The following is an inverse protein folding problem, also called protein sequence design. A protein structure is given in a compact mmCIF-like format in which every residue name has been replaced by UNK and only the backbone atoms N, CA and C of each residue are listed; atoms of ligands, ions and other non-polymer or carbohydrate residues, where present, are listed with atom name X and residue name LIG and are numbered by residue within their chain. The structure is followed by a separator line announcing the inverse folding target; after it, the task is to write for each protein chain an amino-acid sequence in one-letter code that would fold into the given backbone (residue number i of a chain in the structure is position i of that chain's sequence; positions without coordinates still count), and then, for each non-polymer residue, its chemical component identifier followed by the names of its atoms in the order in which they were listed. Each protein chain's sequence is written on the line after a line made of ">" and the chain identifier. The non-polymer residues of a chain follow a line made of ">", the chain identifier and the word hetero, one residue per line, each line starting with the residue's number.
data_IF_557634209049
#
_entry.id   IF_557634209049
#
_cell.length_a   1.000
_cell.length_b   1.000
_cell.length_c   1.000
_cell.angle_alpha   90.00
_cell.angle_beta   90.00
_cell.angle_gamma   90.00
#
_symmetry.space_group_name_H-M   'P 1'
#
loop_
_entity.id
_entity.type
_entity.pdbx_description
1 polymer ?
#
# COMPACT_ATOMS: atom_id res chain seq x y z
N UNK A 1 11.21 0.75 18.38
CA UNK A 1 11.38 1.04 17.94
C UNK A 1 11.19 0.50 16.77
N UNK A 2 11.21 1.38 16.83
CA UNK A 2 11.10 0.90 15.11
C UNK A 2 11.96 0.02 14.84
N UNK A 3 12.31 -0.22 15.09
CA UNK A 3 13.58 -1.39 14.57
C UNK A 3 12.93 -2.68 13.59
N UNK A 4 11.79 -2.71 13.92
CA UNK A 4 10.89 -3.81 13.74
C UNK A 4 10.66 -3.33 11.79
N UNK A 5 11.03 -2.75 11.25
CA UNK A 5 10.47 -2.54 10.02
C UNK A 5 10.05 -1.32 9.44
N UNK A 6 9.39 -0.74 8.55
CA UNK A 6 8.84 0.40 8.02
C UNK A 6 7.38 1.03 8.90
N UNK A 7 7.08 0.56 9.51
CA UNK A 7 5.55 0.47 9.98
C UNK A 7 5.42 1.29 11.41
N UNK A 8 4.80 2.69 11.35
CA UNK A 8 5.01 3.49 12.53
C UNK A 8 3.67 2.88 13.33
N UNK A 9 4.59 2.49 14.91
CA UNK A 9 3.48 1.58 16.21
C UNK A 9 2.24 2.94 16.56
N UNK A 10 2.57 4.58 16.25
CA UNK A 10 1.91 5.10 15.97
C UNK A 10 0.37 5.25 15.37
N UNK A 11 0.03 4.10 14.37
CA UNK A 11 -0.72 4.87 13.51
C UNK A 11 -1.97 4.37 14.27
N UNK A 12 -2.63 5.13 13.33
CA UNK A 12 -4.19 5.88 13.95
C UNK A 12 -5.43 4.86 13.56
N UNK A 13 -5.00 4.17 12.54
CA UNK A 13 -5.78 3.34 12.19
C UNK A 13 -5.62 2.28 13.19
N UNK A 14 -5.24 1.29 13.02
CA UNK A 14 -4.65 -0.31 13.47
C UNK A 14 -3.16 -0.36 13.93
N UNK A 15 -3.22 -0.44 15.24
CA UNK A 15 -1.82 -0.46 15.95
C UNK A 15 -1.09 -1.43 15.37
N UNK A 16 0.10 -1.47 15.37
CA UNK A 16 1.07 -2.09 14.42
C UNK A 16 1.59 -3.31 14.95
N UNK A 17 1.12 -3.21 16.23
CA UNK A 17 1.89 -4.62 17.23
C UNK A 17 0.29 -5.74 17.16
N UNK A 18 -0.32 -4.90 16.65
CA UNK A 18 -1.69 -5.86 15.95
C UNK A 18 -1.67 -6.56 14.58
N UNK A 19 -1.02 -6.13 13.49
CA UNK A 19 -0.26 -6.24 12.35
C UNK A 19 0.98 -6.90 12.33
N UNK A 20 1.09 -7.72 11.60
CA UNK A 20 2.50 -8.24 11.73
C UNK A 20 2.70 -8.16 9.79
N UNK A 21 3.64 -7.38 9.44
CA UNK A 21 3.81 -7.85 7.95
C UNK A 21 5.12 -8.26 7.85
N UNK A 22 5.04 -8.68 6.83
CA UNK A 22 6.63 -9.94 5.67
C UNK A 22 6.96 -9.32 4.95
N UNK A 23 7.81 -8.54 4.63
CA UNK A 23 8.57 -8.55 3.05
C UNK A 23 8.79 -9.95 2.38
N UNK A 24 8.06 -10.15 1.63
CA UNK A 24 7.92 -10.89 0.42
C UNK A 24 9.14 -11.43 -0.29
N UNK A 25 9.56 -10.04 -1.26
CA UNK A 25 10.71 -9.51 -2.00
C UNK A 25 10.38 -8.20 -2.05
N UNK A 26 11.69 -7.93 -3.30
CA UNK A 26 11.47 -6.64 -3.44
C UNK A 26 12.11 -6.91 -5.60
N UNK A 27 10.80 -5.70 -5.89
CA UNK A 27 11.11 -5.72 -7.48
C UNK A 27 11.14 -4.29 -7.71
N UNK A 28 12.17 -3.92 -8.43
CA UNK A 28 12.18 -2.28 -8.79
C UNK A 28 12.21 -1.40 -7.49
N UNK A 29 13.09 -1.73 -6.41
CA UNK A 29 13.21 -0.93 -4.79
C UNK A 29 11.62 -1.23 -4.12
N UNK A 30 10.66 -1.82 -4.31
CA UNK A 30 9.13 -1.42 -3.89
C UNK A 30 10.12 -3.11 -3.74
N UNK A 31 9.11 -2.94 -2.10
CA UNK A 31 8.97 -3.83 -1.04
C UNK A 31 7.36 -4.76 -1.22
N UNK A 32 7.48 -5.75 -1.76
CA UNK A 32 6.43 -6.32 -1.38
C UNK A 32 5.93 -7.19 -0.19
N UNK A 33 5.08 -6.97 0.22
CA UNK A 33 4.45 -7.03 1.68
C UNK A 33 3.04 -7.80 1.82
N UNK A 34 2.89 -8.55 2.76
CA UNK A 34 2.05 -9.04 3.32
C UNK A 34 1.58 -9.05 4.72
N UNK A 35 0.46 -9.24 4.77
CA UNK A 35 -0.46 -8.58 6.14
C UNK A 35 -0.38 -10.16 7.19
N UNK A 36 0.60 -10.87 7.98
CA UNK A 36 0.16 -12.27 8.13
C UNK A 36 -1.39 -12.27 9.03
N UNK A 37 -1.27 -11.43 9.35
CA UNK A 37 -2.86 -11.70 10.67
C UNK A 37 -4.23 -11.56 9.44
N UNK A 38 -4.36 -11.08 8.91
CA UNK A 38 -5.48 -10.90 8.66
C UNK A 38 -5.56 -11.51 6.70
N UNK A 39 -4.58 -11.03 6.24
CA UNK A 39 -4.27 -11.42 5.02
C UNK A 39 -5.11 -10.27 4.20
N UNK A 40 -5.35 -10.04 4.10
CA UNK A 40 -6.85 -9.26 3.01
C UNK A 40 -6.06 -8.03 2.68
N UNK A 41 -4.29 -7.70 2.79
CA UNK A 41 -4.16 -6.93 1.82
C UNK A 41 -3.98 -5.59 2.65
N UNK A 42 -4.36 -5.26 3.57
CA UNK A 42 -4.39 -3.45 4.33
C UNK A 42 -2.89 -3.62 4.89
N UNK A 43 -2.81 -2.09 5.05
CA UNK A 43 -1.54 -1.46 5.40
C UNK A 43 -1.90 -0.34 5.84
N UNK A 44 -0.80 0.01 7.16
CA UNK A 44 -0.68 0.98 7.86
C UNK A 44 -1.02 2.21 6.64
N UNK A 45 -1.64 3.53 7.64
CA UNK A 45 -1.23 5.18 6.74
C UNK A 45 -0.08 5.44 7.56
N UNK A 46 0.39 5.11 7.89
CA UNK A 46 1.68 5.74 8.15
C UNK A 46 3.09 4.81 8.23
N UNK A 47 3.92 5.09 8.37
CA UNK A 47 5.26 4.49 7.83
C UNK A 47 6.29 4.72 8.83
N UNK A 48 7.67 4.18 8.97
CA UNK A 48 8.71 4.19 9.74
C UNK A 48 9.85 4.83 8.63
N UNK A 49 9.68 4.79 7.21
CA UNK A 49 10.40 5.78 6.35
C UNK A 49 9.51 6.56 6.26
N UNK A 50 10.33 7.51 5.64
CA UNK A 50 9.96 9.53 5.25
C UNK A 50 9.07 9.32 3.82
N UNK A 51 9.52 8.45 2.94
CA UNK A 51 9.14 8.49 1.73
C UNK A 51 9.31 7.11 1.33
N UNK A 52 8.36 6.06 0.56
CA UNK A 52 8.36 5.15 0.41
C UNK A 52 7.50 4.44 -0.73
N UNK A 53 7.60 3.58 -1.10
CA UNK A 53 6.54 2.43 -1.75
C UNK A 53 6.16 1.06 -1.28
N UNK A 54 5.06 0.30 -1.13
CA UNK A 54 4.87 -0.69 -1.16
C UNK A 54 4.22 -1.44 -1.91
N UNK A 55 4.63 -2.43 -2.29
CA UNK A 55 3.23 -3.61 -3.02
C UNK A 55 2.51 -4.32 -1.81
N UNK A 56 1.57 -4.46 -1.97
CA UNK A 56 1.11 -5.58 -0.56
C UNK A 56 -0.09 -6.93 -1.55
N UNK A 57 0.58 -7.57 -1.10
CA UNK A 57 0.03 -9.25 -1.35
C UNK A 57 -1.38 -9.52 -0.40
N UNK A 58 -2.35 -9.83 -1.68
CA UNK A 58 -3.35 -10.37 -0.64
C UNK A 58 -3.01 -11.85 -0.78
N UNK A 59 -3.28 -12.75 -0.01
CA UNK A 59 -3.22 -14.19 0.08
C UNK A 59 -4.83 -14.51 0.13
N UNK A 60 -5.57 -13.73 0.20
CA UNK A 60 -7.24 -14.10 0.06
C UNK A 60 -7.51 -13.55 -1.54
N UNK A 61 -6.84 -12.83 -2.30
CA UNK A 61 -6.90 -12.62 -3.48
C UNK A 61 -5.92 -13.50 -4.26
N UNK A 62 -4.74 -13.99 -4.16
CA UNK A 62 -3.56 -14.65 -4.05
C UNK A 62 -3.11 -13.63 -5.55
N UNK A 63 -2.98 -12.06 -5.02
CA UNK A 63 -2.15 -11.30 -5.89
C UNK A 63 -1.94 -9.94 -5.59
N UNK A 64 -1.47 -9.74 -5.94
CA UNK A 64 -1.04 -7.69 -4.96
C UNK A 64 -2.36 -7.34 -5.70
N UNK A 65 -2.90 -6.84 -4.66
CA UNK A 65 -3.87 -5.98 -4.98
C UNK A 65 -3.75 -4.22 -4.91
N UNK A 66 -2.29 -3.99 -4.25
CA UNK A 66 -2.08 -2.37 -4.27
C UNK A 66 -0.77 -1.91 -3.70
N UNK A 67 -0.39 -0.82 -4.65
CA UNK A 67 0.61 -0.36 -4.59
C UNK A 67 0.31 1.37 -3.34
N UNK A 68 1.08 0.92 -2.60
CA UNK A 68 0.98 2.79 -1.61
C UNK A 68 2.60 3.24 -1.28
N UNK A 69 2.12 4.50 -1.99
CA UNK A 69 3.31 5.00 -2.14
C UNK A 69 3.33 6.33 -0.65
N UNK A 70 4.21 5.90 0.02
CA UNK A 70 3.98 7.30 1.27
C UNK A 70 4.97 8.42 1.53
N UNK A 71 4.42 9.93 1.83
CA UNK A 71 5.18 10.69 1.76
C UNK A 71 5.52 11.52 3.07
N UNK A 72 6.41 11.61 3.45
CA UNK A 72 6.83 12.27 5.43
C UNK A 72 5.99 11.39 6.10
N UNK A 73 6.41 10.23 5.75
CA UNK A 73 5.65 8.83 6.56
C UNK A 73 4.27 8.79 6.29
N UNK A 74 3.70 9.44 5.58
CA UNK A 74 2.17 9.47 5.46
C UNK A 74 1.46 8.53 3.88
N UNK A 75 0.76 7.70 3.86
CA UNK A 75 0.13 7.59 2.68
C UNK A 75 -0.76 8.71 2.17
N UNK A 76 -0.21 8.81 1.25
CA UNK A 76 -0.79 9.91 -0.02
C UNK A 76 -1.45 9.72 -1.09
N UNK A 77 -1.09 8.62 -1.79
CA UNK A 77 -1.36 8.04 -3.13
C UNK A 77 -1.22 6.47 -3.20
N UNK A 78 -2.56 5.65 -3.90
CA UNK A 78 -2.56 4.38 -4.51
C UNK A 78 -2.45 4.78 -5.44
N UNK A 79 -2.26 2.86 -6.21
CA UNK A 79 -2.49 2.37 -7.54
C UNK A 79 -3.46 1.11 -7.25
N UNK A 80 -4.77 0.64 -7.55
CA UNK A 80 -5.22 -0.26 -7.47
C UNK A 80 -4.75 -1.27 -8.72
N UNK A 81 -4.41 -2.58 -8.52
CA UNK A 81 -4.66 -2.89 -9.66
C UNK A 81 -5.46 -3.72 -9.90
N UNK A 82 -5.82 -3.75 -10.79
CA UNK A 82 -7.47 -4.51 -11.53
C UNK A 82 -7.11 -4.49 -12.81
N UNK A 83 -5.95 -5.15 -13.44
CA UNK A 83 -5.63 -5.64 -14.42
C UNK A 83 -5.63 -4.36 -15.95
N UNK A 84 -6.63 -4.13 -16.59
CA UNK A 84 -6.80 -3.51 -17.75
C UNK A 84 -7.51 -1.62 -17.17
N UNK A 85 -8.01 -2.48 -15.87
CA UNK A 85 -9.01 -1.40 -14.92
C UNK A 85 -8.41 -0.58 -14.40
N UNK A 86 -6.82 -0.84 -14.11
CA UNK A 86 -5.77 -0.48 -12.77
C UNK A 86 -6.10 0.93 -12.74
N UNK A 87 -6.10 1.96 -11.70
CA UNK A 87 -5.91 2.99 -11.64
C UNK A 87 -5.52 3.63 -10.74
N UNK A 88 -4.95 4.86 -10.43
CA UNK A 88 -4.71 5.57 -8.94
C UNK A 88 -5.28 6.62 -8.37
N UNK A 89 -5.15 6.58 -7.07
CA UNK A 89 -6.35 7.71 -6.49
C UNK A 89 -5.18 8.12 -5.58
N UNK A 90 -5.71 9.30 -4.88
CA UNK A 90 -4.89 10.09 -4.17
C UNK A 90 -5.45 9.62 -2.63
N UNK A 91 -4.93 9.53 -1.54
CA UNK A 91 -5.38 8.90 -0.43
C UNK A 91 -5.45 10.62 0.59
N UNK A 92 -6.62 10.36 0.95
CA UNK A 92 -7.03 11.49 2.26
C UNK A 92 -6.67 10.92 3.75
N UNK A 93 -6.14 11.76 4.00
CA UNK A 93 -5.93 11.05 5.65
C UNK A 93 -6.47 12.39 6.62
N UNK A 94 -7.18 11.47 7.35
CA UNK A 94 -7.43 12.79 8.73
C UNK A 94 -6.89 12.71 9.35
N UNK A 95 -5.27 13.94 9.95
CA UNK A 95 -4.52 14.02 10.58
C UNK A 95 -5.01 13.83 12.45
N UNK A 96 -6.11 14.08 12.68
CA UNK A 96 -6.27 13.93 14.00
C UNK A 96 -6.59 12.25 14.26
N UNK A 97 -7.64 11.68 13.61
CA UNK A 97 -7.41 10.70 13.95
C UNK A 97 -6.97 9.19 12.74
N UNK A 98 -6.31 9.61 12.05
CA UNK A 98 -5.92 8.58 10.89
C UNK A 98 -6.49 7.46 10.01
N UNK A 99 -7.95 8.05 10.24
CA UNK A 99 -8.39 7.65 9.37
C UNK A 99 -8.62 8.18 7.70
N UNK A 100 -8.78 7.21 6.98
CA UNK A 100 -9.17 7.42 5.50
C UNK A 100 -10.75 7.96 5.04
N UNK A 101 -10.45 9.28 4.25
CA UNK A 101 -11.33 10.19 4.31
C UNK A 101 -12.03 9.58 3.16
N UNK A 102 -13.49 9.86 2.84
CA UNK A 102 -14.10 9.15 1.80
C UNK A 102 -13.65 9.70 0.52
N UNK A 103 -13.27 11.10 0.27
CA UNK A 103 -13.14 11.01 -1.23
C UNK A 103 -11.88 10.46 -1.27
N UNK A 104 -11.30 9.42 -0.62
CA UNK A 104 -9.99 8.76 -1.70
C UNK A 104 -10.68 8.06 -2.30
N UNK A 105 -12.51 7.31 -2.12
CA UNK A 105 -12.69 6.47 -2.89
C UNK A 105 -13.84 7.30 -4.20
N UNK A 106 -13.70 8.54 -3.91
CA UNK A 106 -14.52 9.15 -4.79
C UNK A 106 -14.45 8.80 -6.29
N UNK A 107 -15.30 8.66 -7.73
CA UNK A 107 -15.01 8.56 -8.77
C UNK A 107 -13.79 9.40 -9.21
N UNK A 108 -14.03 10.78 -9.00
CA UNK A 108 -13.97 11.57 -8.91
C UNK A 108 -12.22 11.89 -9.23
N UNK A 109 -11.55 11.21 -8.04
CA UNK A 109 -10.09 11.07 -7.53
C UNK A 109 -9.53 9.83 -8.15
N UNK A 110 -10.30 9.11 -8.99
CA UNK A 110 -9.58 8.46 -10.56
C UNK A 110 -8.80 9.03 -11.56
N UNK A 111 -7.44 8.55 -11.71
CA UNK A 111 -6.67 8.91 -12.34
C UNK A 111 -6.07 8.04 -13.16
N UNK A 112 -5.99 7.96 -14.40
CA UNK A 112 -5.13 6.91 -15.12
C UNK A 112 -3.61 6.73 -15.22
N UNK A 113 -3.28 5.62 -15.09
CA UNK A 113 -1.72 5.24 -14.72
C UNK A 113 -1.24 5.88 -16.16
N UNK A 114 0.12 6.20 -16.02
CA UNK A 114 1.17 6.89 -16.66
C UNK A 114 2.33 5.62 -17.45
N UNK A 115 2.91 5.91 -18.23
CA UNK A 115 3.55 5.05 -18.47
C UNK A 115 4.37 4.23 -17.71
N UNK A 116 4.99 4.86 -16.95
CA UNK A 116 5.83 4.02 -15.83
C UNK A 116 5.27 3.68 -14.79
N UNK A 117 3.85 4.03 -14.72
CA UNK A 117 3.03 3.23 -13.70
C UNK A 117 2.80 1.83 -14.27
N UNK A 118 2.42 1.96 -15.89
CA UNK A 118 2.10 0.93 -16.29
C UNK A 118 3.05 -0.59 -16.08
N UNK A 119 4.30 0.20 -15.75
CA UNK A 119 5.54 -0.86 -16.17
C UNK A 119 5.69 -1.55 -15.18
N UNK A 120 5.08 -0.84 -13.90
CA UNK A 120 5.21 -1.19 -12.54
C UNK A 120 3.81 -2.21 -12.21
N UNK A 121 3.05 -1.65 -12.97
CA UNK A 121 1.38 -2.90 -12.64
C UNK A 121 1.97 -3.73 -13.24
N UNK A 122 2.37 -4.48 -14.36
CA UNK A 122 2.13 -4.68 -14.98
C UNK A 122 3.20 -6.02 -14.58
N UNK A 123 4.83 -5.70 -13.94
CA UNK A 123 5.40 -6.24 -13.61
C UNK A 123 4.82 -7.16 -12.45
N UNK A 124 4.43 -6.16 -11.30
CA UNK A 124 4.03 -6.95 -9.80
C UNK A 124 2.62 -7.56 -10.12
N UNK A 125 1.80 -7.48 -11.36
CA UNK A 125 0.95 -7.76 -11.80
C UNK A 125 1.36 -9.64 -12.10
N UNK A 126 2.17 -10.00 -12.55
CA UNK A 126 2.37 -11.39 -12.61
C UNK A 126 3.38 -12.19 -11.85
N UNK A 127 3.69 -11.44 -10.64
CA UNK A 127 4.67 -11.52 -9.35
C UNK A 127 3.82 -12.55 -8.31
N UNK A 128 4.22 -13.65 -8.44
CA UNK A 128 3.75 -14.72 -7.78
C UNK A 128 4.50 -14.82 -5.98
N UNK A 129 3.61 -15.05 -5.14
CA UNK A 129 4.03 -15.74 -4.07
C UNK A 129 5.19 -16.88 -3.96
N UNK A 130 5.77 -17.53 -3.82
CA UNK A 130 6.48 -19.04 -3.15
C UNK A 130 5.88 -19.56 -2.53
#
# INVERSE_FOLDING_TARGET
>A
MGGRGSFDKSTMSIPVEKRKYKTLDVVDGIKIIEDFESGNGKTPVMSNTADTVYAVWSETAGRIKHIFYYKNHVLYYSIDLEGKNSHAHKVYVNPKTGEIGRKTHDKSNYFELNSKEWNIVNKLSVWKKK
#
